data_IF_503882957616
#
_entry.id   IF_503882957616
#
_cell.length_a   1.000
_cell.length_b   1.000
_cell.length_c   1.000
_cell.angle_alpha   90.00
_cell.angle_beta   90.00
_cell.angle_gamma   90.00
#
_symmetry.space_group_name_H-M   'P 1'
#
loop_
_entity.id
_entity.type
_entity.pdbx_description
1 polymer ?
#
# COMPACT_ATOMS: atom_id res chain seq x y z
N UNK A 1 56.42 72.21 -38.61
CA UNK A 1 57.24 72.29 -36.61
C UNK A 1 56.04 70.80 -36.73
N UNK A 2 57.28 69.62 -36.81
CA UNK A 2 57.95 69.53 -35.24
C UNK A 2 57.19 68.76 -34.32
N UNK A 3 56.41 67.40 -34.74
CA UNK A 3 57.55 65.96 -33.83
C UNK A 3 56.75 65.79 -32.64
N UNK A 4 57.40 64.39 -31.86
CA UNK A 4 57.19 63.18 -32.01
C UNK A 4 56.37 62.82 -30.97
N UNK A 5 56.25 61.14 -30.99
CA UNK A 5 57.15 59.97 -30.22
C UNK A 5 56.05 60.54 -28.94
N UNK A 6 55.70 58.59 -27.99
CA UNK A 6 56.36 57.52 -27.74
C UNK A 6 55.23 56.31 -26.89
N UNK A 7 55.32 54.94 -27.83
CA UNK A 7 55.55 54.42 -26.72
C UNK A 7 54.61 54.37 -25.61
N UNK A 8 53.63 53.45 -25.14
CA UNK A 8 53.23 52.72 -24.04
C UNK A 8 52.52 51.61 -24.61
N UNK A 9 52.54 50.20 -24.51
CA UNK A 9 51.90 48.98 -23.90
C UNK A 9 51.11 49.52 -22.78
N UNK A 10 49.91 48.59 -22.65
CA UNK A 10 49.59 47.97 -21.63
C UNK A 10 48.06 47.19 -21.90
N UNK A 11 47.67 46.21 -22.50
CA UNK A 11 46.56 45.32 -21.82
C UNK A 11 47.19 45.31 -20.35
N UNK A 12 46.16 44.59 -19.31
CA UNK A 12 45.00 43.94 -19.28
C UNK A 12 43.93 44.29 -18.19
N UNK A 13 42.59 43.35 -18.55
CA UNK A 13 42.27 42.81 -17.48
C UNK A 13 40.91 43.62 -17.48
N UNK A 14 39.67 43.01 -18.61
CA UNK A 14 38.87 42.52 -18.52
C UNK A 14 38.55 41.29 -17.63
N UNK A 15 38.06 41.31 -16.71
CA UNK A 15 37.44 40.21 -15.80
C UNK A 15 37.21 40.47 -14.32
N UNK A 16 36.01 40.62 -14.36
CA UNK A 16 34.64 40.66 -13.03
C UNK A 16 33.81 41.54 -13.10
N UNK A 17 32.47 41.34 -13.90
CA UNK A 17 31.74 42.41 -14.14
C UNK A 17 29.97 41.59 -14.15
N UNK A 18 30.32 40.20 -14.20
CA UNK A 18 29.27 39.41 -14.40
C UNK A 18 28.50 39.14 -12.92
N UNK A 19 29.01 38.99 -11.68
CA UNK A 19 28.73 38.46 -10.64
C UNK A 19 28.04 38.97 -9.95
N UNK A 20 27.87 40.28 -10.38
CA UNK A 20 26.64 41.11 -9.29
C UNK A 20 25.37 41.36 -9.76
N UNK A 21 24.96 40.97 -10.87
CA UNK A 21 23.78 41.20 -11.27
C UNK A 21 22.91 40.28 -10.59
N UNK A 22 23.47 38.42 -10.27
CA UNK A 22 22.68 37.25 -10.14
C UNK A 22 22.70 37.21 -8.07
N UNK A 23 23.92 38.24 -7.48
CA UNK A 23 23.45 38.25 -6.64
C UNK A 23 22.69 39.20 -5.95
N UNK A 24 22.14 39.64 -6.76
CA UNK A 24 21.07 41.49 -6.64
C UNK A 24 19.54 40.73 -6.21
N UNK A 25 19.55 39.98 -7.16
CA UNK A 25 18.18 39.24 -7.34
C UNK A 25 18.11 38.65 -5.75
N UNK A 26 18.94 38.05 -5.84
CA UNK A 26 18.98 37.02 -4.39
C UNK A 26 18.61 37.17 -2.84
N UNK A 27 19.48 38.89 -3.18
CA UNK A 27 19.34 39.52 -2.14
C UNK A 27 18.65 40.97 -2.10
N UNK A 28 17.80 41.10 -3.24
CA UNK A 28 16.53 41.80 -3.31
C UNK A 28 15.68 41.44 -1.72
N UNK A 29 15.41 42.60 -0.97
CA UNK A 29 14.82 42.06 0.47
C UNK A 29 13.45 41.56 0.56
N UNK A 30 12.87 41.91 -0.80
CA UNK A 30 11.56 41.69 -1.03
C UNK A 30 11.50 39.84 -1.11
N UNK A 31 12.50 39.74 -1.53
CA UNK A 31 12.32 37.66 -2.05
C UNK A 31 12.83 37.35 -0.97
N UNK A 32 13.62 37.74 0.23
CA UNK A 32 14.28 37.19 1.09
C UNK A 32 12.64 37.47 2.27
N UNK A 33 11.59 38.48 2.37
CA UNK A 33 10.95 38.54 2.65
C UNK A 33 9.93 37.78 2.29
N UNK A 34 9.59 37.39 1.16
CA UNK A 34 8.47 36.71 0.82
C UNK A 34 8.90 35.52 1.00
N UNK A 35 10.06 34.86 0.86
CA UNK A 35 10.50 33.31 1.29
C UNK A 35 10.25 33.16 2.78
N UNK A 36 10.64 34.03 3.57
CA UNK A 36 10.45 34.02 4.89
C UNK A 36 8.73 33.95 5.45
N UNK A 37 8.22 34.92 4.69
CA UNK A 37 6.85 34.83 5.18
C UNK A 37 5.89 33.52 4.65
N UNK A 38 6.47 33.05 3.81
CA UNK A 38 6.04 31.69 3.35
C UNK A 38 5.95 30.19 4.22
N UNK A 39 7.15 30.22 4.91
CA UNK A 39 7.62 29.79 5.93
C UNK A 39 7.07 30.25 7.46
N UNK A 40 7.12 31.16 7.22
CA UNK A 40 6.08 31.73 8.53
C UNK A 40 4.63 31.07 8.34
N UNK A 41 4.03 31.43 7.30
CA UNK A 41 2.45 31.02 7.28
C UNK A 41 2.13 29.31 7.19
N UNK A 42 3.65 28.58 6.84
CA UNK A 42 3.78 27.24 6.97
C UNK A 42 3.73 26.96 8.13
N UNK A 43 4.43 27.56 8.90
CA UNK A 43 4.66 27.36 10.79
C UNK A 43 2.95 28.06 11.27
N UNK A 44 2.45 28.82 10.69
CA UNK A 44 1.48 28.97 11.27
C UNK A 44 0.32 28.02 11.18
N UNK A 45 -0.08 27.55 9.96
CA UNK A 45 -1.30 26.56 9.56
C UNK A 45 -0.48 25.44 10.24
N UNK A 46 0.74 24.83 10.26
CA UNK A 46 1.43 23.71 11.01
C UNK A 46 0.87 23.74 12.66
N UNK A 47 1.25 25.24 13.29
CA UNK A 47 0.72 25.04 14.56
C UNK A 47 -0.95 24.87 14.96
N UNK A 48 -1.77 25.20 13.54
CA UNK A 48 -3.17 25.24 13.98
C UNK A 48 -3.85 23.47 13.84
N UNK A 49 -3.88 22.55 14.89
CA UNK A 49 -4.57 21.26 15.09
C UNK A 49 -5.47 21.06 13.86
N UNK A 50 -5.30 21.10 12.51
CA UNK A 50 -6.40 20.84 11.68
C UNK A 50 -6.63 19.61 11.63
N UNK A 51 -8.09 19.12 12.26
CA UNK A 51 -8.36 17.64 12.25
C UNK A 51 -8.36 17.46 10.73
N UNK A 52 -7.77 17.31 9.49
CA UNK A 52 -7.80 16.67 8.18
C UNK A 52 -8.04 15.46 8.22
N UNK A 53 -9.15 14.54 9.25
CA UNK A 53 -9.54 13.37 9.42
C UNK A 53 -9.56 12.66 7.67
N UNK A 54 -10.03 13.43 6.60
CA UNK A 54 -10.40 13.23 5.52
C UNK A 54 -8.64 13.11 4.57
N UNK A 55 -7.93 13.85 4.97
CA UNK A 55 -6.55 13.35 4.37
C UNK A 55 -5.77 12.62 4.80
N UNK A 56 -6.16 12.46 6.19
CA UNK A 56 -5.25 11.11 6.99
C UNK A 56 -5.34 9.77 6.01
N UNK A 57 -6.35 9.38 5.20
CA UNK A 57 -6.67 7.98 4.06
C UNK A 57 -5.75 8.05 3.32
N UNK A 58 -5.29 9.00 2.44
CA UNK A 58 -4.47 10.03 1.48
C UNK A 58 -3.16 9.84 2.07
N UNK A 59 -2.83 10.46 3.00
CA UNK A 59 -1.52 10.01 3.83
C UNK A 59 -1.04 9.01 4.01
N UNK A 60 -2.07 7.94 4.46
CA UNK A 60 -2.04 6.59 5.10
C UNK A 60 -1.47 5.62 3.87
N UNK A 61 -2.09 5.97 2.81
CA UNK A 61 -1.90 5.05 1.82
C UNK A 61 -0.74 5.17 0.86
N UNK A 62 -0.43 6.86 0.72
CA UNK A 62 1.03 7.16 0.04
C UNK A 62 2.14 6.46 0.78
N UNK A 63 1.71 6.76 1.97
CA UNK A 63 3.26 6.30 3.39
C UNK A 63 3.62 4.70 3.22
N UNK A 64 2.19 4.18 2.87
CA UNK A 64 2.44 2.60 3.21
C UNK A 64 2.75 2.10 1.88
N UNK A 65 2.37 2.60 0.44
CA UNK A 65 3.15 2.12 -0.87
C UNK A 65 4.28 2.45 -0.97
N UNK A 66 4.68 4.01 -0.29
CA UNK A 66 5.95 4.00 -0.68
C UNK A 66 6.96 3.12 0.23
N UNK A 67 6.32 2.92 1.61
CA UNK A 67 7.36 2.15 2.56
C UNK A 67 7.63 0.24 2.17
N UNK A 68 6.44 -0.01 1.71
CA UNK A 68 6.37 -1.30 0.65
C UNK A 68 7.23 -1.73 -0.21
N UNK A 69 7.26 -0.17 -1.41
CA UNK A 69 7.08 -0.75 -2.62
C UNK A 69 8.30 -0.34 -3.23
N UNK A 70 8.89 0.86 -2.01
CA UNK A 70 10.34 0.65 -2.31
C UNK A 70 11.57 0.42 -1.29
N UNK A 71 10.88 -0.87 -0.51
CA UNK A 71 11.38 -1.82 0.21
C UNK A 71 11.91 -2.70 -0.85
N UNK A 72 11.06 -3.55 -2.15
CA UNK A 72 10.67 -4.79 -2.78
C UNK A 72 11.34 -3.90 -3.51
N UNK A 73 11.53 -3.31 -4.26
CA UNK A 73 12.35 -2.61 -5.26
C UNK A 73 13.49 -1.90 -5.33
N UNK A 74 13.95 -1.39 -4.37
CA UNK A 74 15.43 -0.53 -4.24
C UNK A 74 16.21 -1.76 -3.42
N UNK A 75 15.88 -2.52 -3.11
CA UNK A 75 16.43 -3.71 -1.98
C UNK A 75 16.90 -4.59 -3.14
N UNK A 76 16.86 -4.40 -4.42
CA UNK A 76 17.45 -5.25 -5.07
C UNK A 76 16.33 -6.88 -4.79
N UNK A 77 15.80 -7.23 -3.97
CA UNK A 77 15.31 -8.19 -3.74
C UNK A 77 14.59 -8.97 -4.56
N UNK A 78 13.94 -8.18 -5.38
CA UNK A 78 12.88 -8.89 -6.88
C UNK A 78 13.70 -9.54 -7.63
N UNK A 79 15.33 -8.62 -8.17
CA UNK A 79 15.93 -9.31 -9.03
C UNK A 79 16.44 -10.76 -8.56
N UNK A 80 17.30 -10.86 -6.74
CA UNK A 80 17.54 -11.69 -6.55
C UNK A 80 17.22 -13.06 -5.96
N UNK A 81 15.91 -12.90 -5.77
CA UNK A 81 15.37 -13.75 -5.11
C UNK A 81 14.15 -13.95 -6.26
N UNK A 82 14.14 -15.66 -6.88
CA UNK A 82 13.23 -16.20 -7.82
C UNK A 82 11.82 -16.62 -6.58
N UNK A 83 10.63 -16.42 -7.61
CA UNK A 83 9.83 -16.77 -7.48
C UNK A 83 9.07 -17.74 -6.42
N UNK A 84 8.71 -17.69 -5.21
CA UNK A 84 8.76 -19.15 -4.92
C UNK A 84 7.77 -20.50 -5.69
N UNK A 85 8.46 -20.93 -6.09
CA UNK A 85 7.46 -22.53 -6.63
C UNK A 85 6.61 -23.30 -6.08
N UNK A 86 6.22 -23.05 -4.89
CA UNK A 86 5.52 -24.19 -3.99
C UNK A 86 4.60 -23.48 -3.65
N UNK A 87 4.48 -21.87 -4.15
CA UNK A 87 3.07 -21.12 -3.98
C UNK A 87 2.31 -20.90 -5.70
N UNK A 88 1.10 -21.26 -5.10
CA UNK A 88 0.53 -21.18 -6.71
C UNK A 88 -1.00 -20.24 -6.77
N UNK A 89 -1.04 -18.88 -7.21
CA UNK A 89 -2.10 -18.41 -7.13
C UNK A 89 -2.90 -19.13 -8.26
N UNK A 90 -4.37 -19.29 -7.89
CA UNK A 90 -5.61 -19.68 -8.66
C UNK A 90 -6.91 -18.53 -8.55
N UNK A 91 -6.89 -18.00 -9.70
CA UNK A 91 -7.87 -16.84 -10.14
C UNK A 91 -9.62 -17.47 -9.85
N UNK A 92 -10.11 -17.47 -8.89
CA UNK A 92 -11.67 -18.16 -9.19
C UNK A 92 -12.81 -16.95 -9.66
N UNK A 93 -11.93 -15.99 -10.42
CA UNK A 93 -13.53 -15.38 -11.25
C UNK A 93 -14.70 -14.99 -10.29
N UNK A 94 -15.68 -15.12 -11.29
CA UNK A 94 -17.28 -15.10 -11.04
C UNK A 94 -17.63 -16.48 -11.01
N UNK A 95 -17.37 -17.31 -10.53
CA UNK A 95 -17.70 -18.76 -10.22
C UNK A 95 -19.19 -19.07 -9.46
N UNK A 96 -20.22 -19.84 -8.95
CA UNK A 96 -20.89 -19.74 -8.46
C UNK A 96 -20.19 -21.54 -8.04
N UNK A 97 -20.92 -21.80 -6.94
CA UNK A 97 -20.89 -22.81 -6.37
C UNK A 97 -20.31 -23.98 -6.96
N UNK A 98 -20.98 -24.85 -7.72
CA UNK A 98 -21.06 -25.61 -8.12
C UNK A 98 -19.61 -25.91 -9.31
N UNK A 99 -19.06 -24.40 -9.78
CA UNK A 99 -17.73 -23.82 -10.57
C UNK A 99 -16.59 -23.92 -9.49
N UNK A 100 -16.96 -23.46 -8.03
CA UNK A 100 -15.93 -23.47 -7.41
C UNK A 100 -15.84 -24.74 -6.87
N UNK A 101 -16.23 -25.84 -6.92
CA UNK A 101 -16.41 -27.03 -6.07
C UNK A 101 -15.81 -27.94 -7.56
N UNK A 102 -15.73 -27.44 -8.87
CA UNK A 102 -15.11 -28.23 -9.36
C UNK A 102 -13.34 -27.53 -9.52
N UNK A 103 -13.05 -26.53 -9.33
CA UNK A 103 -12.11 -25.93 -9.74
C UNK A 103 -10.96 -26.72 -8.10
N UNK A 104 -11.93 -26.40 -7.05
CA UNK A 104 -11.17 -27.32 -5.83
C UNK A 104 -10.75 -28.25 -6.06
N UNK A 105 -11.64 -29.27 -6.58
CA UNK A 105 -11.20 -31.04 -7.05
C UNK A 105 -10.11 -30.80 -7.60
N UNK A 106 -10.20 -29.94 -8.60
CA UNK A 106 -9.02 -29.81 -9.49
C UNK A 106 -7.47 -29.61 -9.54
N UNK A 107 -7.38 -28.72 -8.06
CA UNK A 107 -6.60 -27.96 -7.75
C UNK A 107 -6.31 -29.42 -6.40
N UNK A 108 -7.06 -29.96 -5.83
CA UNK A 108 -7.17 -31.06 -5.06
C UNK A 108 -6.25 -32.32 -5.61
N UNK A 109 -6.54 -32.53 -7.31
CA UNK A 109 -5.98 -33.43 -7.30
C UNK A 109 -4.94 -33.25 -7.65
N UNK A 110 -3.91 -32.01 -7.78
CA UNK A 110 -2.50 -32.33 -7.52
C UNK A 110 -1.37 -32.40 -6.27
N UNK A 111 -2.89 -32.57 -5.38
CA UNK A 111 -2.55 -32.83 -3.88
C UNK A 111 -1.23 -31.59 -2.93
N UNK A 112 -1.73 -30.51 -3.07
CA UNK A 112 -0.78 -29.80 -2.23
C UNK A 112 -1.20 -29.78 -0.81
N UNK A 113 -0.04 -29.29 -0.61
CA UNK A 113 -0.01 -29.16 1.38
C UNK A 113 -1.03 -28.80 1.95
N UNK A 114 -1.49 -27.56 1.37
CA UNK A 114 -2.63 -26.98 1.90
C UNK A 114 -3.21 -26.17 0.99
N UNK A 115 -4.84 -25.65 0.75
CA UNK A 115 -5.04 -24.86 0.09
C UNK A 115 -6.09 -24.06 0.63
N UNK A 116 -5.78 -22.23 0.53
CA UNK A 116 -6.17 -21.70 0.98
C UNK A 116 -7.18 -21.15 -0.09
N UNK A 117 -8.73 -20.76 0.67
CA UNK A 117 -9.79 -20.05 -0.53
C UNK A 117 -9.90 -18.41 0.11
N UNK A 118 -9.86 -17.19 -0.85
CA UNK A 118 -9.99 -16.47 -0.31
C UNK A 118 -11.31 -15.59 -0.78
N UNK A 119 -12.54 -16.52 -0.17
CA UNK A 119 -14.12 -16.36 -0.34
C UNK A 119 -14.55 -16.84 0.79
N UNK A 120 -15.77 -16.03 1.32
CA UNK A 120 -17.15 -15.98 2.08
C UNK A 120 -18.12 -16.54 1.79
N UNK A 121 -19.17 -17.32 2.73
CA UNK A 121 -20.17 -17.48 2.33
C UNK A 121 -21.55 -17.59 2.93
N UNK A 122 -21.93 -16.66 2.30
CA UNK A 122 -23.31 -15.60 3.36
C UNK A 122 -24.29 -16.45 2.78
N UNK A 123 -24.45 -17.58 4.01
CA UNK A 123 -25.74 -17.95 3.90
C UNK A 123 -26.69 -19.05 2.88
N UNK A 124 -27.72 -19.78 2.89
CA UNK A 124 -28.02 -20.36 1.72
C UNK A 124 -28.21 -20.05 0.61
N UNK A 125 -27.82 -20.29 -0.82
CA UNK A 125 -28.06 -19.73 -2.37
C UNK A 125 -28.86 -21.23 -3.30
N UNK A 126 -28.73 -22.03 -3.64
CA UNK A 126 -29.05 -22.73 -4.39
C UNK A 126 -29.12 -23.98 -3.52
N UNK A 127 -30.03 -25.42 -3.00
CA UNK A 127 -29.69 -26.57 -2.07
C UNK A 127 -28.83 -27.43 -2.73
N UNK A 128 -28.68 -27.61 -4.09
CA UNK A 128 -27.63 -28.37 -4.87
C UNK A 128 -26.50 -27.83 -5.13
N UNK A 129 -26.11 -27.02 -5.52
CA UNK A 129 -24.76 -26.12 -5.77
C UNK A 129 -24.04 -26.35 -4.01
N UNK A 130 -24.61 -25.71 -3.28
CA UNK A 130 -24.56 -25.87 -1.25
C UNK A 130 -23.93 -27.26 -0.59
N UNK A 131 -24.74 -28.02 -1.23
CA UNK A 131 -24.55 -29.48 -0.99
C UNK A 131 -23.09 -29.96 -1.53
N UNK A 132 -22.68 -29.62 -3.11
CA UNK A 132 -21.75 -30.18 -3.86
C UNK A 132 -20.87 -29.38 -2.84
N UNK A 133 -20.56 -27.85 -2.76
CA UNK A 133 -19.88 -27.06 -2.01
C UNK A 133 -19.66 -27.51 -0.98
N UNK A 134 -20.47 -28.26 -0.24
CA UNK A 134 -20.30 -28.62 0.80
C UNK A 134 -19.67 -29.69 1.43
N UNK A 135 -20.01 -30.67 0.43
CA UNK A 135 -19.33 -31.92 0.15
C UNK A 135 -17.71 -32.18 -0.12
N UNK A 136 -17.85 -30.98 -1.24
CA UNK A 136 -16.11 -31.12 -1.59
C UNK A 136 -15.51 -30.53 -0.50
N UNK A 137 -15.74 -29.39 0.57
CA UNK A 137 -15.02 -29.01 1.42
C UNK A 137 -14.39 -29.79 2.32
N UNK A 138 -15.34 -31.23 3.16
CA UNK A 138 -15.68 -32.22 3.82
C UNK A 138 -14.65 -33.29 3.40
N UNK A 139 -14.76 -33.40 1.68
CA UNK A 139 -13.54 -34.25 0.96
C UNK A 139 -11.97 -33.74 0.98
N UNK A 140 -11.74 -32.35 1.41
CA UNK A 140 -10.66 -31.67 0.89
C UNK A 140 -9.72 -31.04 2.36
N UNK A 141 -10.30 -31.83 3.04
CA UNK A 141 -9.52 -31.90 4.79
C UNK A 141 -7.99 -30.44 4.43
N UNK A 142 -7.43 -30.73 3.90
CA UNK A 142 -6.50 -29.68 3.39
C UNK A 142 -6.86 -27.61 2.99
N UNK A 143 -8.22 -27.71 2.76
CA UNK A 143 -8.59 -26.70 2.52
C UNK A 143 -9.23 -25.81 3.89
N UNK A 144 -8.68 -24.38 3.53
CA UNK A 144 -8.70 -23.46 4.77
C UNK A 144 -9.63 -22.26 3.81
N UNK A 145 -10.94 -21.92 4.34
CA UNK A 145 -11.66 -21.02 3.89
C UNK A 145 -11.67 -19.75 4.40
N UNK A 146 -11.95 -18.27 4.15
CA UNK A 146 -11.87 -17.54 4.97
C UNK A 146 -13.03 -17.38 5.49
N UNK A 147 -13.32 -16.49 6.77
CA UNK A 147 -13.80 -16.21 7.79
C UNK A 147 -13.96 -14.54 7.96
N UNK A 148 -15.20 -13.94 8.22
CA UNK A 148 -15.32 -12.78 8.73
C UNK A 148 -15.52 -12.32 10.13
N UNK A 149 -14.98 -11.77 10.57
CA UNK A 149 -15.39 -11.29 11.95
C UNK A 149 -15.96 -9.91 11.52
N UNK A 150 -17.65 -10.01 12.51
CA UNK A 150 -18.55 -8.34 11.71
C UNK A 150 -18.71 -8.46 13.43
N UNK A 151 -17.79 -7.00 13.65
CA UNK A 151 -18.51 -6.23 15.06
C UNK A 151 -19.94 -5.81 14.85
N UNK A 152 -20.83 -5.46 15.99
CA UNK A 152 -22.08 -4.89 16.10
C UNK A 152 -21.87 -4.28 17.54
N UNK A 153 -22.64 -2.84 17.54
CA UNK A 153 -22.90 -2.40 18.86
C UNK A 153 -22.65 -0.84 18.42
N UNK A 154 -23.08 -0.30 19.17
CA UNK A 154 -22.78 1.51 18.85
C UNK A 154 -21.23 1.97 18.74
N UNK A 155 -20.37 1.03 19.68
CA UNK A 155 -19.54 0.67 19.76
C UNK A 155 -17.95 0.19 18.89
N UNK A 156 -18.81 -0.58 18.49
CA UNK A 156 -18.26 -2.41 18.37
C UNK A 156 -18.40 -3.47 19.00
N UNK A 157 -18.09 -3.26 19.97
CA UNK A 157 -18.32 -3.96 21.42
C UNK A 157 -18.39 -5.61 21.52
N UNK A 158 -19.29 -5.99 20.17
CA UNK A 158 -19.87 -7.35 19.75
C UNK A 158 -19.05 -8.01 19.09
N UNK A 159 -18.42 -8.90 18.56
CA UNK A 159 -18.18 -9.81 17.65
C UNK A 159 -18.78 -11.04 17.21
N UNK A 160 -19.22 -10.95 16.17
CA UNK A 160 -19.78 -12.00 15.78
C UNK A 160 -19.22 -13.06 14.30
N UNK A 161 -19.33 -14.09 13.95
CA UNK A 161 -18.26 -14.34 12.68
C UNK A 161 -19.37 -14.84 11.84
N UNK A 162 -19.01 -14.05 10.64
CA UNK A 162 -20.36 -14.07 9.15
C UNK A 162 -19.12 -14.78 8.56
N UNK A 163 -20.09 -15.36 7.26
CA UNK A 163 -19.40 -15.95 5.87
C UNK A 163 -18.66 -17.81 6.26
N UNK A 164 -19.83 -18.13 7.22
CA UNK A 164 -19.30 -19.79 7.13
C UNK A 164 -20.46 -20.45 7.19
N UNK A 165 -21.47 -20.06 6.24
CA UNK A 165 -22.19 -21.10 6.13
C UNK A 165 -21.69 -22.34 5.84
N UNK A 166 -20.69 -22.37 4.42
CA UNK A 166 -19.88 -23.20 4.24
C UNK A 166 -18.48 -23.14 4.43
N UNK A 167 -17.87 -24.49 5.83
CA UNK A 167 -16.71 -23.91 6.43
C UNK A 167 -15.67 -25.41 6.43
N UNK A 168 -14.46 -24.88 6.68
CA UNK A 168 -13.80 -25.62 6.57
C UNK A 168 -13.82 -26.80 8.14
N UNK A 169 -13.56 -28.24 8.33
CA UNK A 169 -13.21 -28.76 9.23
C UNK A 169 -12.23 -28.41 10.07
N UNK A 170 -11.50 -27.71 9.31
CA UNK A 170 -10.11 -27.23 10.50
C UNK A 170 -10.02 -26.16 10.69
N UNK A 171 -9.96 -26.07 12.50
CA UNK A 171 -10.27 -25.17 13.15
C UNK A 171 -9.70 -23.73 13.41
N UNK A 172 -8.39 -23.81 13.03
CA UNK A 172 -7.47 -22.67 13.10
C UNK A 172 -6.27 -22.46 11.84
N UNK A 173 -7.15 -21.21 10.89
CA UNK A 173 -6.09 -20.10 10.02
C UNK A 173 -6.87 -18.90 10.54
N UNK A 174 -6.38 -18.26 10.86
CA UNK A 174 -6.46 -16.52 10.92
C UNK A 174 -5.54 -16.03 10.12
N UNK A 175 -5.69 -15.25 9.06
CA UNK A 175 -4.94 -14.37 8.33
C UNK A 175 -5.55 -12.94 8.82
N UNK A 176 -4.64 -12.41 9.39
CA UNK A 176 -4.93 -11.06 9.79
C UNK A 176 -5.19 -9.87 8.70
N UNK A 177 -5.17 -9.56 7.86
CA UNK A 177 -5.15 -8.39 7.10
C UNK A 177 -5.71 -7.67 8.16
N UNK A 178 -4.28 -6.85 8.33
CA UNK A 178 -3.88 -5.25 8.94
C UNK A 178 -4.54 -4.64 8.33
N UNK A 179 -5.75 -4.08 8.63
CA UNK A 179 -6.28 -2.88 7.81
C UNK A 179 -6.24 -1.45 9.39
N UNK A 180 -5.46 -0.80 8.96
CA UNK A 180 -5.25 0.12 9.80
C UNK A 180 -6.11 0.39 11.06
N UNK A 181 -7.50 0.46 10.84
CA UNK A 181 -8.65 0.27 12.00
C UNK A 181 -9.12 -0.58 12.55
N UNK A 182 -8.46 -2.14 12.69
CA UNK A 182 -8.67 -2.54 14.04
C UNK A 182 -8.16 -3.76 14.37
N UNK A 183 -7.56 -3.08 16.07
CA UNK A 183 -7.11 -3.85 16.55
C UNK A 183 -6.97 -5.39 16.90
N UNK A 184 -6.44 -6.50 16.76
CA UNK A 184 -6.60 -7.66 16.89
C UNK A 184 -6.70 -7.56 18.38
N UNK A 185 -7.99 -8.53 18.82
CA UNK A 185 -8.26 -9.57 20.08
C UNK A 185 -7.64 -10.97 19.70
N UNK A 186 -6.27 -11.12 20.76
CA UNK A 186 -6.33 -12.24 20.90
C UNK A 186 -7.25 -13.08 22.11
N UNK A 187 -7.59 -14.46 21.90
CA UNK A 187 -7.66 -14.82 22.95
C UNK A 187 -6.74 -16.18 23.51
N UNK A 188 -6.53 -15.68 24.93
CA UNK A 188 -6.03 -17.22 25.82
C UNK A 188 -6.30 -18.22 25.68
#
# INVERSE_FOLDING_TARGET
MSKPNDHHTDQPKQKKKIHRHLTKYLLEKDTLFATLWVFLFIFILGSIPLNLGVINPIKLSLKDFDSNDMSYSKLGKAKTTPPDKNIIVVNIGYLDREGLSLMINKVASYKPKVMALDAYFSGSKDPYQDSLLSETFRNNKNLIAASVLQFKGKNGDTASLMGTYISTANQYAHVNFFQDSLSTFRYF
#
